data_IF_800894988028
#
_entry.id   IF_800894988028
#
_cell.length_a   1.000
_cell.length_b   1.000
_cell.length_c   1.000
_cell.angle_alpha   90.00
_cell.angle_beta   90.00
_cell.angle_gamma   90.00
#
_symmetry.space_group_name_H-M   'P 1'
#
loop_
_entity.id
_entity.type
_entity.pdbx_description
1 polymer ?
#
# COMPACT_ATOMS: atom_id res chain seq x y z
N UNK A 1 -26.54 -31.76 -21.23
CA UNK A 1 -25.57 -30.98 -21.68
C UNK A 1 -25.21 -29.85 -20.68
N UNK A 2 -23.69 -29.82 -20.84
CA UNK A 2 -22.83 -28.42 -19.96
C UNK A 2 -22.98 -27.31 -20.54
N UNK A 3 -23.02 -26.23 -18.98
CA UNK A 3 -23.39 -25.15 -19.72
C UNK A 3 -22.34 -24.15 -20.83
N UNK A 4 -22.53 -23.16 -21.77
CA UNK A 4 -21.47 -22.52 -21.64
C UNK A 4 -20.44 -21.91 -21.14
N UNK A 5 -19.20 -21.80 -21.60
CA UNK A 5 -18.43 -21.37 -20.37
C UNK A 5 -18.34 -19.53 -21.05
N UNK A 6 -18.35 -18.84 -20.05
CA UNK A 6 -18.00 -17.45 -20.56
C UNK A 6 -16.72 -16.88 -20.66
N UNK A 7 -16.39 -16.37 -22.09
CA UNK A 7 -14.42 -16.06 -22.16
C UNK A 7 -14.72 -14.87 -21.17
N UNK A 8 -13.66 -14.31 -20.44
CA UNK A 8 -13.30 -13.01 -19.45
C UNK A 8 -12.00 -12.56 -20.27
N UNK A 9 -12.39 -11.04 -20.47
CA UNK A 9 -11.27 -10.27 -21.08
C UNK A 9 -9.85 -10.54 -20.50
N UNK A 10 -8.98 -10.18 -20.62
CA UNK A 10 -7.40 -10.05 -20.00
C UNK A 10 -6.99 -9.28 -20.15
N UNK A 11 -6.31 -8.34 -19.02
CA UNK A 11 -5.90 -6.97 -18.83
C UNK A 11 -4.09 -6.87 -19.12
N UNK A 12 -3.50 -6.07 -19.17
CA UNK A 12 -2.27 -6.07 -18.45
C UNK A 12 -1.76 -4.37 -17.78
N UNK A 13 -0.73 -4.56 -17.00
CA UNK A 13 -0.69 -3.57 -15.72
C UNK A 13 0.75 -3.70 -15.89
N UNK A 14 1.33 -2.26 -15.67
CA UNK A 14 3.07 -2.17 -15.02
C UNK A 14 2.97 -2.17 -13.73
N UNK A 15 3.05 -2.84 -12.17
CA UNK A 15 3.57 -2.60 -11.13
C UNK A 15 4.51 -1.22 -10.66
N UNK A 16 3.95 -0.69 -9.86
CA UNK A 16 4.57 0.82 -10.08
C UNK A 16 6.09 0.38 -9.22
N UNK A 17 6.12 -0.86 -8.27
CA UNK A 17 7.26 -1.01 -7.58
C UNK A 17 9.10 -1.57 -8.44
N UNK A 18 8.53 -2.16 -9.06
CA UNK A 18 9.62 -3.10 -9.91
C UNK A 18 8.97 -3.13 -11.46
N UNK A 19 8.42 -2.07 -11.52
CA UNK A 19 7.86 -2.09 -13.61
C UNK A 19 7.90 -3.65 -14.08
N UNK A 20 7.45 -4.41 -13.55
CA UNK A 20 7.19 -5.90 -13.83
C UNK A 20 5.65 -5.59 -14.33
N UNK A 21 5.46 -6.54 -15.63
CA UNK A 21 4.12 -6.42 -16.20
C UNK A 21 3.51 -7.74 -15.94
N UNK A 22 2.20 -7.60 -15.44
CA UNK A 22 1.35 -8.43 -15.21
C UNK A 22 0.32 -8.30 -15.71
N UNK A 23 -0.61 -9.88 -15.76
CA UNK A 23 -1.78 -9.79 -16.61
C UNK A 23 -2.63 -10.21 -15.89
N UNK A 24 -3.78 -9.48 -15.68
CA UNK A 24 -4.86 -10.20 -14.90
C UNK A 24 -6.31 -10.03 -15.74
N UNK A 25 -7.16 -11.13 -15.50
CA UNK A 25 -8.83 -10.76 -15.46
C UNK A 25 -9.94 -9.64 -14.54
N UNK A 26 -10.50 -9.14 -14.95
CA UNK A 26 -11.66 -8.75 -13.67
C UNK A 26 -11.85 -10.04 -12.84
N UNK A 27 -12.36 -9.26 -11.67
CA UNK A 27 -13.18 -10.56 -10.94
C UNK A 27 -14.80 -10.55 -11.13
N UNK A 28 -14.98 -11.88 -11.20
CA UNK A 28 -16.77 -12.28 -11.29
C UNK A 28 -17.26 -12.13 -10.26
N UNK A 29 -18.74 -12.86 -10.42
CA UNK A 29 -19.57 -12.41 -9.23
C UNK A 29 -18.83 -13.32 -7.97
N UNK A 30 -18.17 -14.52 -8.03
CA UNK A 30 -17.84 -15.00 -6.77
C UNK A 30 -16.85 -14.51 -6.38
N UNK A 31 -15.71 -13.46 -6.84
CA UNK A 31 -15.00 -12.68 -6.21
C UNK A 31 -15.99 -11.08 -5.70
N UNK A 32 -16.51 -10.80 -5.95
CA UNK A 32 -17.76 -9.89 -5.66
C UNK A 32 -18.18 -10.06 -4.49
N UNK A 33 -18.96 -11.22 -4.39
CA UNK A 33 -19.63 -11.97 -2.91
C UNK A 33 -18.10 -11.99 -1.88
N UNK A 34 -17.12 -12.38 -2.23
CA UNK A 34 -15.91 -12.72 -1.29
C UNK A 34 -15.89 -11.18 -0.58
N UNK A 35 -15.25 -9.78 -1.27
CA UNK A 35 -15.10 -8.63 -0.96
C UNK A 35 -16.68 -7.77 -0.22
N UNK A 36 -17.73 -8.17 -0.57
CA UNK A 36 -18.67 -7.60 0.15
C UNK A 36 -19.31 -8.09 1.16
N UNK A 37 -18.58 -9.77 1.44
CA UNK A 37 -18.84 -9.98 2.88
C UNK A 37 -17.93 -10.21 3.82
N UNK A 38 -16.46 -9.96 3.26
CA UNK A 38 -15.87 -9.14 4.31
C UNK A 38 -15.64 -7.81 4.56
N UNK A 39 -16.33 -6.73 3.56
CA UNK A 39 -16.82 -5.16 3.79
C UNK A 39 -17.74 -5.47 5.08
N UNK A 40 -19.03 -6.63 4.98
CA UNK A 40 -19.81 -6.49 6.42
C UNK A 40 -19.66 -7.18 7.51
N UNK A 41 -18.09 -7.76 7.56
CA UNK A 41 -17.34 -8.05 8.44
C UNK A 41 -16.99 -6.83 9.13
N UNK A 42 -16.64 -5.87 8.91
CA UNK A 42 -15.92 -4.57 9.29
C UNK A 42 -14.60 -5.19 9.87
N UNK A 43 -14.28 -6.42 10.17
CA UNK A 43 -13.28 -6.44 10.47
C UNK A 43 -11.51 -6.18 8.82
N UNK A 44 -10.93 -5.77 9.27
CA UNK A 44 -9.48 -5.15 8.92
C UNK A 44 -8.84 -6.37 7.98
N UNK A 45 -8.64 -7.46 8.70
CA UNK A 45 -7.82 -8.46 8.24
C UNK A 45 -9.16 -9.50 7.37
N UNK A 46 -10.63 -9.74 7.66
CA UNK A 46 -11.00 -10.82 6.31
C UNK A 46 -11.17 -9.41 5.33
N UNK A 47 -11.16 -8.30 5.41
CA UNK A 47 -11.03 -7.19 4.46
C UNK A 47 -9.68 -7.13 3.61
N UNK A 48 -8.89 -7.75 4.08
CA UNK A 48 -7.35 -7.68 3.77
C UNK A 48 -7.02 -9.24 3.21
N UNK A 49 -7.23 -10.07 4.08
CA UNK A 49 -7.20 -11.45 3.54
C UNK A 49 -8.76 -11.77 1.98
N UNK A 50 -9.64 -11.49 1.97
CA UNK A 50 -10.49 -10.97 0.67
C UNK A 50 -9.45 -10.21 -0.45
N UNK A 51 -9.41 -9.07 -0.24
CA UNK A 51 -8.23 -8.28 -1.04
C UNK A 51 -7.41 -9.24 -1.55
N UNK A 52 -6.44 -9.85 -0.98
CA UNK A 52 -5.49 -10.66 -1.49
C UNK A 52 -6.10 -12.28 -2.18
N UNK A 53 -7.09 -12.44 -1.77
CA UNK A 53 -7.57 -13.78 -2.46
C UNK A 53 -7.98 -13.35 -3.48
N UNK A 54 -8.88 -12.19 -3.81
CA UNK A 54 -9.38 -11.66 -5.09
C UNK A 54 -8.31 -11.34 -6.33
N UNK A 55 -7.10 -10.98 -5.58
CA UNK A 55 -6.30 -10.52 -6.11
C UNK A 55 -5.23 -11.57 -6.89
N UNK A 56 -5.02 -12.59 -6.03
CA UNK A 56 -4.85 -13.84 -6.42
C UNK A 56 -5.15 -14.86 -7.52
N UNK A 57 -6.47 -14.74 -7.04
CA UNK A 57 -7.47 -15.56 -8.33
C UNK A 57 -7.62 -14.50 -9.53
N UNK A 58 -7.47 -13.35 -9.20
CA UNK A 58 -7.51 -12.40 -11.01
C UNK A 58 -6.21 -12.29 -11.62
N UNK A 59 -5.28 -12.99 -11.03
CA UNK A 59 -4.16 -12.77 -11.62
C UNK A 59 -3.69 -13.85 -12.40
N UNK A 60 -3.23 -13.45 -13.90
CA UNK A 60 -2.74 -14.49 -14.87
C UNK A 60 -1.51 -14.80 -14.69
N UNK A 61 -0.64 -13.89 -14.65
CA UNK A 61 0.82 -14.02 -14.76
C UNK A 61 1.15 -14.69 -13.58
N UNK A 62 1.84 -15.92 -13.71
CA UNK A 62 2.72 -17.00 -12.61
C UNK A 62 3.44 -16.86 -12.30
N UNK A 63 3.78 -17.02 -10.59
CA UNK A 63 5.17 -16.44 -10.30
C UNK A 63 5.22 -14.92 -9.41
N UNK A 64 3.79 -14.55 -9.42
CA UNK A 64 3.46 -13.30 -8.69
C UNK A 64 3.15 -13.79 -7.05
N UNK A 65 3.38 -13.54 -5.94
CA UNK A 65 3.19 -13.65 -4.74
C UNK A 65 2.44 -12.67 -4.73
N UNK A 66 1.36 -12.33 -4.19
CA UNK A 66 0.72 -10.91 -3.84
C UNK A 66 0.98 -10.84 -2.42
N UNK A 67 1.18 -11.60 -1.56
CA UNK A 67 2.14 -11.38 -0.34
C UNK A 67 2.94 -11.01 -0.43
N UNK A 68 4.26 -11.15 -0.75
CA UNK A 68 5.73 -10.03 -1.09
C UNK A 68 5.50 -8.89 -1.96
N UNK A 69 3.97 -8.06 -2.67
CA UNK A 69 4.09 -7.21 -3.18
C UNK A 69 3.93 -5.92 -1.82
N UNK A 70 4.82 -4.73 -2.11
CA UNK A 70 4.61 -3.58 -1.10
C UNK A 70 2.44 -3.30 -1.77
N UNK A 71 2.08 -2.75 -0.23
CA UNK A 71 0.90 -2.58 0.36
C UNK A 71 0.65 -1.39 -1.25
N UNK A 72 1.09 -0.31 -1.45
CA UNK A 72 0.98 0.10 -2.94
C UNK A 72 0.89 -0.24 -4.30
N UNK A 73 1.60 -1.44 -4.50
CA UNK A 73 1.32 -2.62 -5.79
C UNK A 73 -0.19 -3.07 -5.56
N UNK A 74 -0.10 -3.76 -4.45
CA UNK A 74 -1.37 -4.35 -3.93
C UNK A 74 -2.60 -3.10 -4.52
N UNK A 75 -2.83 -2.21 -4.13
CA UNK A 75 -4.06 -1.16 -3.75
C UNK A 75 -4.08 -0.82 -5.18
N UNK A 76 -3.04 -0.49 -6.10
CA UNK A 76 -2.99 -0.43 -7.29
C UNK A 76 -3.59 -1.41 -8.21
N UNK A 77 -2.73 -2.53 -8.09
CA UNK A 77 -3.70 -3.51 -8.78
C UNK A 77 -5.43 -4.11 -8.65
N UNK A 78 -5.71 -3.46 -7.24
CA UNK A 78 -7.18 -3.91 -6.74
C UNK A 78 -8.01 -2.61 -7.23
N UNK A 79 -7.88 -1.73 -7.45
CA UNK A 79 -8.42 -0.75 -8.32
C UNK A 79 -8.35 -0.95 -9.44
N UNK A 80 -7.43 -1.35 -9.87
CA UNK A 80 -7.48 -1.92 -11.60
C UNK A 80 -8.00 -3.21 -12.25
N UNK A 81 -8.40 -4.06 -11.07
CA UNK A 81 -9.17 -5.34 -11.16
C UNK A 81 -10.57 -4.75 -11.21
N UNK A 82 -10.75 -4.15 -10.06
CA UNK A 82 -12.52 -3.14 -10.09
C UNK A 82 -12.74 -2.83 -10.95
N UNK A 83 -11.72 -1.98 -11.18
CA UNK A 83 -12.29 -0.41 -12.39
C UNK A 83 -12.79 -1.86 -13.77
N UNK A 84 -12.13 -2.41 -13.79
CA UNK A 84 -12.52 -3.43 -15.30
C UNK A 84 -13.79 -4.48 -15.00
N UNK A 85 -14.26 -4.41 -13.25
CA UNK A 85 -14.87 -5.54 -12.95
C UNK A 85 -16.49 -4.66 -13.06
N UNK A 86 -16.18 -3.92 -12.30
CA UNK A 86 -17.38 -2.67 -11.80
C UNK A 86 -17.97 -1.27 -12.75
N UNK A 87 -16.72 -0.85 -13.18
CA UNK A 87 -17.00 0.32 -13.64
C UNK A 87 -15.27 1.46 -13.37
N UNK A 88 -15.46 1.90 -13.74
CA UNK A 88 -14.26 3.16 -14.14
C UNK A 88 -14.23 4.39 -13.50
N UNK A 89 -15.38 4.16 -12.51
CA UNK A 89 -15.35 5.43 -11.46
C UNK A 89 -16.17 4.95 -10.47
N UNK A 90 -15.40 5.95 -8.98
CA UNK A 90 -16.07 5.42 -7.95
C UNK A 90 -16.52 6.68 -6.66
N UNK A 91 -17.39 6.41 -6.04
CA UNK A 91 -18.05 7.64 -5.42
C UNK A 91 -17.68 7.59 -4.31
N UNK A 92 -17.20 8.83 -3.92
CA UNK A 92 -16.63 8.81 -2.44
C UNK A 92 -17.52 10.03 -1.90
N UNK A 93 -17.24 9.71 -0.59
CA UNK A 93 -17.81 11.20 0.39
C UNK A 93 -16.74 11.86 1.24
N UNK A 94 -16.78 12.94 0.81
CA UNK A 94 -15.99 13.79 1.08
C UNK A 94 -16.12 14.71 2.42
N UNK A 95 -15.74 14.72 3.40
CA UNK A 95 -15.79 16.19 4.44
C UNK A 95 -15.01 17.01 4.05
N UNK A 96 -15.65 18.28 3.81
CA UNK A 96 -15.11 19.45 3.36
C UNK A 96 -14.31 20.01 4.84
N UNK A 97 -12.88 20.10 4.72
CA UNK A 97 -11.88 21.04 5.29
C UNK A 97 -12.45 22.07 6.26
N UNK A 98 -13.08 23.09 5.46
CA UNK A 98 -13.58 24.27 5.30
C UNK A 98 -14.29 24.46 6.98
N UNK A 99 -15.03 23.36 7.26
CA UNK A 99 -15.94 22.92 8.20
C UNK A 99 -15.98 22.02 8.82
N UNK A 100 -15.09 21.11 8.32
CA UNK A 100 -15.03 19.45 9.16
C UNK A 100 -16.39 18.74 9.25
N UNK A 101 -17.36 19.13 8.83
CA UNK A 101 -19.28 18.67 9.05
C UNK A 101 -19.80 18.31 7.76
N UNK A 102 -19.68 19.31 6.17
CA UNK A 102 -20.35 19.21 5.40
C UNK A 102 -19.30 17.92 4.50
N UNK A 103 -20.19 17.46 4.34
CA UNK A 103 -20.26 15.88 3.18
C UNK A 103 -20.51 16.29 1.63
N UNK A 104 -19.88 16.07 0.88
CA UNK A 104 -19.75 16.22 -0.39
C UNK A 104 -19.62 14.67 -1.63
N UNK A 105 -20.76 14.42 -1.72
CA UNK A 105 -20.33 13.52 -2.57
C UNK A 105 -19.98 13.80 -3.83
N UNK A 106 -18.89 12.98 -4.30
CA UNK A 106 -18.24 13.48 -5.66
C UNK A 106 -17.27 12.03 -6.47
N UNK A 107 -17.34 11.81 -7.69
CA UNK A 107 -17.40 10.48 -8.41
C UNK A 107 -15.90 10.99 -9.17
N UNK A 108 -14.70 9.59 -8.74
CA UNK A 108 -13.58 9.60 -9.08
C UNK A 108 -13.15 8.91 -10.11
N UNK A 109 -12.56 9.26 -11.18
CA UNK A 109 -12.42 8.31 -12.22
C UNK A 109 -10.85 7.58 -11.59
N UNK A 110 -10.95 5.94 -11.34
CA UNK A 110 -10.23 5.27 -11.40
C UNK A 110 -8.93 5.53 -12.08
N UNK A 111 -8.99 5.47 -13.53
CA UNK A 111 -7.78 6.22 -13.68
C UNK A 111 -6.70 7.16 -14.09
N UNK A 112 -7.70 7.99 -13.12
CA UNK A 112 -6.51 9.20 -12.61
C UNK A 112 -6.00 9.49 -11.05
N UNK A 113 -6.36 8.45 -10.59
CA UNK A 113 -5.63 7.40 -8.97
C UNK A 113 -4.05 7.06 -9.53
N UNK A 114 -3.42 7.81 -8.85
CA UNK A 114 -1.98 7.31 -9.37
C UNK A 114 -1.49 6.60 -7.98
N UNK A 115 -0.19 5.96 -8.09
CA UNK A 115 0.72 6.17 -7.09
C UNK A 115 1.83 6.90 -7.41
N UNK A 116 1.88 7.69 -6.13
CA UNK A 116 2.29 9.13 -6.25
C UNK A 116 4.16 8.63 -5.08
N UNK A 117 5.17 8.71 -6.23
CA UNK A 117 6.45 8.84 -5.15
C UNK A 117 7.25 10.48 -4.90
N UNK A 118 7.73 10.64 -3.75
CA UNK A 118 7.81 11.81 -3.75
C UNK A 118 9.28 12.15 -4.38
N UNK A 119 9.83 13.58 -5.08
CA UNK A 119 11.10 13.16 -5.82
C UNK A 119 12.44 13.19 -4.59
N UNK A 120 12.11 13.53 -3.42
CA UNK A 120 13.25 13.23 -2.67
C UNK A 120 13.03 11.78 -1.93
N UNK A 121 12.33 10.47 -2.52
CA UNK A 121 12.64 9.43 -1.65
C UNK A 121 13.97 8.39 -2.41
N UNK A 122 14.77 8.15 -1.37
CA UNK A 122 15.72 7.76 -1.90
C UNK A 122 15.35 5.80 -0.96
N UNK A 123 16.20 4.89 -1.73
CA UNK A 123 16.16 3.13 -1.23
C UNK A 123 17.39 3.32 -0.50
N UNK A 124 18.27 4.45 -0.48
CA UNK A 124 19.88 4.27 0.15
C UNK A 124 19.89 5.17 0.89
N UNK A 125 19.98 4.86 2.84
CA UNK A 125 20.25 5.57 3.59
C UNK A 125 21.77 5.36 3.44
N UNK A 126 22.27 6.69 3.73
CA UNK A 126 23.84 7.09 4.53
C UNK A 126 23.40 7.07 5.56
N UNK A 127 24.31 6.16 6.53
CA UNK A 127 24.49 5.88 7.53
C UNK A 127 25.68 6.71 8.33
N UNK A 128 26.86 6.71 7.52
CA UNK A 128 27.62 7.80 7.53
C UNK A 128 28.74 8.02 6.89
N UNK A 129 29.79 8.57 7.22
CA UNK A 129 31.11 8.54 5.92
C UNK A 129 31.39 6.71 5.59
N UNK A 130 31.19 5.77 5.93
CA UNK A 130 31.84 4.60 5.73
C UNK A 130 29.94 3.63 5.37
N UNK A 131 29.41 3.43 6.61
CA UNK A 131 28.03 2.82 6.15
C UNK A 131 27.04 2.99 5.38
N UNK A 132 26.33 2.66 4.66
CA UNK A 132 25.48 2.82 3.65
C UNK A 132 24.31 1.58 4.05
N UNK A 133 23.21 1.80 4.38
CA UNK A 133 21.96 1.06 3.96
C UNK A 133 20.78 1.23 2.87
N UNK A 134 20.54 0.20 2.54
CA UNK A 134 19.39 -0.06 1.73
C UNK A 134 18.08 -0.41 1.90
N UNK A 135 17.50 0.09 1.63
CA UNK A 135 15.86 -0.98 2.06
C UNK A 135 15.15 -0.56 0.99
N UNK A 136 13.99 -2.14 1.19
CA UNK A 136 12.99 -2.96 0.55
C UNK A 136 11.68 -1.93 0.85
N UNK A 137 10.88 -1.67 0.26
CA UNK A 137 9.27 -1.69 0.70
C UNK A 137 8.95 -2.79 1.53
N UNK A 138 8.22 -2.54 2.45
CA UNK A 138 7.59 -3.42 3.33
C UNK A 138 6.45 -4.02 2.79
N UNK A 139 6.63 -5.64 2.61
CA UNK A 139 5.32 -6.67 1.65
C UNK A 139 3.68 -6.26 2.79
N UNK A 140 3.04 -6.91 2.15
CA UNK A 140 1.91 -7.34 3.40
C UNK A 140 1.97 -8.00 4.35
N UNK A 141 2.66 -9.19 3.95
CA UNK A 141 3.19 -10.32 5.03
C UNK A 141 3.88 -9.22 6.29
N UNK A 142 4.79 -8.64 5.87
CA UNK A 142 5.17 -7.86 6.72
C UNK A 142 4.72 -6.95 7.50
N UNK A 143 3.39 -6.09 7.05
CA UNK A 143 1.89 -5.74 7.81
C UNK A 143 1.42 -6.49 8.60
N UNK A 144 1.34 -7.40 8.12
CA UNK A 144 0.04 -8.46 8.95
C UNK A 144 0.91 -9.04 10.36
N UNK A 145 2.60 -9.42 9.92
CA UNK A 145 3.23 -9.98 11.06
C UNK A 145 3.49 -9.01 11.91
N UNK A 146 3.82 -8.22 11.79
CA UNK A 146 3.77 -6.92 13.00
C UNK A 146 2.66 -6.31 13.72
N UNK A 147 1.69 -7.00 13.45
CA UNK A 147 0.40 -6.20 13.61
C UNK A 147 0.27 -5.01 13.51
N UNK A 148 0.44 -3.86 12.31
CA UNK A 148 0.60 -2.55 12.57
C UNK A 148 -0.74 -1.86 12.36
N UNK A 149 -1.01 -1.94 13.48
CA UNK A 149 -2.15 -1.09 13.46
C UNK A 149 -2.06 0.09 13.55
N UNK A 150 -1.74 1.20 13.61
CA UNK A 150 -1.49 2.46 13.56
C UNK A 150 -2.94 2.94 14.42
N UNK A 151 -3.84 2.93 14.82
CA UNK A 151 -4.88 3.59 15.07
C UNK A 151 -5.27 3.19 16.73
N UNK A 152 -5.10 1.62 16.72
CA UNK A 152 -5.43 0.87 17.83
C UNK A 152 -4.40 0.45 19.26
N UNK A 153 -2.79 0.69 18.76
CA UNK A 153 -1.89 0.41 19.47
C UNK A 153 -1.24 1.15 20.89
N UNK A 154 -1.51 0.62 21.68
CA UNK A 154 -0.65 1.61 23.36
C UNK A 154 0.71 1.88 22.81
N UNK A 155 0.69 3.14 23.17
CA UNK A 155 2.27 4.09 22.52
C UNK A 155 3.70 2.83 22.56
N UNK A 156 3.66 1.79 23.78
CA UNK A 156 4.62 1.12 23.57
C UNK A 156 5.08 -0.28 22.88
N UNK A 157 3.67 -0.51 22.62
CA UNK A 157 3.42 -1.50 21.23
C UNK A 157 3.64 -0.92 20.19
N UNK A 158 2.51 0.66 19.72
CA UNK A 158 3.48 1.04 18.64
C UNK A 158 5.21 1.34 18.37
N UNK A 159 5.75 1.48 19.12
CA UNK A 159 7.20 1.68 19.31
C UNK A 159 8.02 0.48 18.65
N UNK A 160 7.62 -0.79 19.69
CA UNK A 160 8.20 -1.75 19.46
C UNK A 160 7.52 -2.52 17.98
N UNK A 161 6.31 -2.46 17.38
CA UNK A 161 6.32 -2.80 16.27
C UNK A 161 6.52 -1.72 14.60
N UNK A 162 6.47 -0.58 15.07
CA UNK A 162 7.56 0.41 14.29
C UNK A 162 8.89 0.00 13.96
N UNK A 163 9.48 -0.25 15.29
CA UNK A 163 11.04 -0.76 15.33
C UNK A 163 11.43 -2.05 14.39
N UNK A 164 10.06 -3.08 14.61
CA UNK A 164 10.00 -4.46 14.10
C UNK A 164 10.41 -4.33 12.48
N UNK A 165 9.26 -3.18 12.00
CA UNK A 165 8.91 -3.08 10.82
C UNK A 165 10.41 -2.75 10.05
N UNK A 166 10.70 -1.36 10.45
CA UNK A 166 11.63 -0.87 10.00
C UNK A 166 12.99 -2.06 10.30
N UNK A 167 13.46 -2.86 10.78
CA UNK A 167 14.14 -3.74 11.22
C UNK A 167 13.81 -4.87 9.64
N UNK A 168 12.49 -5.31 9.21
CA UNK A 168 12.53 -6.27 8.29
C UNK A 168 12.47 -5.07 7.10
N UNK A 169 12.35 -4.30 6.65
CA UNK A 169 12.71 -3.35 5.76
C UNK A 169 13.97 -3.24 4.84
N UNK A 170 14.90 -3.65 6.25
CA UNK A 170 16.23 -3.75 5.54
C UNK A 170 16.68 -4.54 4.47
N UNK A 171 17.27 -4.32 3.34
CA UNK A 171 17.92 -4.92 1.99
C UNK A 171 19.46 -5.58 2.31
N UNK A 172 20.24 -4.39 2.52
CA UNK A 172 21.34 -4.71 2.53
C UNK A 172 21.73 -3.76 3.31
N UNK A 173 22.71 -3.78 4.13
CA UNK A 173 23.67 -3.28 4.70
C UNK A 173 25.40 -3.47 4.10
N UNK A 174 26.32 -2.31 3.83
CA UNK A 174 27.25 -2.30 2.75
C UNK A 174 27.76 -0.77 3.32
N UNK A 175 29.02 -1.17 3.14
CA UNK A 175 30.40 -0.18 3.17
C UNK A 175 31.01 -0.76 1.59
N UNK A 176 32.25 0.26 1.58
CA UNK A 176 33.81 0.15 0.17
C UNK A 176 33.83 -1.19 -0.03
N UNK A 177 33.84 -1.87 0.80
CA UNK A 177 34.48 -3.35 0.71
C UNK A 177 33.93 -4.68 1.38
N UNK A 178 32.96 -4.55 1.56
CA UNK A 178 31.93 -5.64 2.18
C UNK A 178 30.52 -5.43 2.66
N UNK A 179 29.82 -6.20 2.11
CA UNK A 179 28.18 -6.11 2.56
C UNK A 179 27.40 -7.16 3.03
N UNK A 180 26.26 -7.01 3.66
CA UNK A 180 26.11 -7.75 4.85
C UNK A 180 24.08 -7.97 4.30
N UNK A 181 24.03 -8.91 3.26
CA UNK A 181 22.45 -8.93 2.78
C UNK A 181 21.61 -9.83 4.26
N UNK A 182 20.37 -8.61 4.51
CA UNK A 182 19.88 -8.98 5.43
C UNK A 182 18.84 -10.06 5.78
N UNK A 183 18.67 -10.96 4.56
CA UNK A 183 18.47 -11.99 4.09
C UNK A 183 19.33 -13.36 5.37
N UNK A 184 20.42 -12.95 5.28
CA UNK A 184 21.37 -13.98 5.92
C UNK A 184 21.56 -13.47 7.63
N UNK A 185 20.37 -12.35 7.73
CA UNK A 185 20.71 -12.23 9.11
C UNK A 185 19.85 -12.60 10.16
N UNK A 186 19.75 -12.68 11.67
CA UNK A 186 18.22 -12.70 12.49
C UNK A 186 17.96 -11.89 12.16
N UNK A 187 15.94 -11.41 12.73
CA UNK A 187 15.55 -10.46 12.89
C UNK A 187 16.27 -9.94 14.31
N UNK A 188 16.54 -10.60 14.99
CA UNK A 188 17.48 -9.89 16.71
C UNK A 188 18.50 -8.93 15.98
N UNK A 189 19.35 -9.46 15.20
CA UNK A 189 20.79 -8.97 14.56
C UNK A 189 20.02 -7.49 13.60
N UNK A 190 19.33 -7.80 13.33
CA UNK A 190 18.71 -6.74 12.26
C UNK A 190 17.91 -5.26 13.58
N UNK A 191 17.37 -5.56 14.05
CA UNK A 191 16.57 -5.08 15.49
C UNK A 191 17.59 -4.30 16.57
N UNK A 192 18.81 -5.52 16.54
CA UNK A 192 20.30 -4.40 17.12
C UNK A 192 21.25 -3.83 16.76
N UNK A 193 21.17 -3.80 15.19
CA UNK A 193 21.62 -3.10 14.45
C UNK A 193 20.65 -1.74 14.42
N UNK A 194 19.29 -1.61 13.85
CA UNK A 194 18.68 -0.49 14.33
C UNK A 194 18.88 0.27 15.70
N UNK A 195 18.83 -0.47 16.60
CA UNK A 195 19.45 0.32 18.40
C UNK A 195 20.53 1.06 18.24
N UNK A 196 21.24 -0.03 17.24
CA UNK A 196 22.61 1.66 17.52
C UNK A 196 23.07 2.51 16.75
N UNK A 197 21.76 2.89 15.43
CA UNK A 197 21.38 4.22 15.08
C UNK A 197 21.71 5.44 15.93
N UNK A 198 22.40 6.18 15.90
CA UNK A 198 22.07 7.94 16.30
C UNK A 198 20.25 8.77 15.96
N UNK A 199 20.30 9.19 16.64
CA UNK A 199 18.66 10.04 16.27
C UNK A 199 18.75 10.54 14.55
N UNK A 200 19.97 11.22 14.12
CA UNK A 200 20.04 11.40 12.89
C UNK A 200 20.13 10.59 11.61
N UNK A 201 20.71 9.23 12.10
CA UNK A 201 20.29 8.19 11.36
C UNK A 201 18.84 7.80 10.90
N UNK A 202 18.69 7.60 12.56
CA UNK A 202 17.04 7.24 12.38
C UNK A 202 16.15 8.20 11.56
N UNK A 203 16.10 9.74 11.92
CA UNK A 203 15.23 10.37 11.04
C UNK A 203 15.66 9.98 10.01
N UNK A 204 16.70 9.81 8.90
CA UNK A 204 16.46 9.79 7.59
C UNK A 204 16.10 8.44 7.31
N UNK A 205 16.38 7.21 8.35
CA UNK A 205 15.26 6.13 8.14
C UNK A 205 13.72 6.51 8.12
N UNK A 206 13.02 6.99 8.89
CA UNK A 206 12.11 7.35 9.32
C UNK A 206 11.46 8.17 7.67
N UNK A 207 12.41 9.05 7.23
CA UNK A 207 12.40 9.56 5.73
C UNK A 207 11.80 8.71 4.41
N UNK A 208 12.59 7.79 4.99
CA UNK A 208 12.02 6.90 3.65
C UNK A 208 10.90 6.52 3.90
N UNK A 209 9.74 6.34 4.91
CA UNK A 209 8.23 5.39 5.35
C UNK A 209 7.79 7.17 4.71
N UNK A 210 8.02 8.21 4.93
CA UNK A 210 7.17 9.03 4.84
C UNK A 210 7.56 9.28 3.37
N UNK A 211 8.19 9.11 2.41
CA UNK A 211 8.81 9.43 1.20
C UNK A 211 8.12 8.12 0.04
N UNK A 212 7.97 7.37 0.57
CA UNK A 212 7.71 5.89 0.20
C UNK A 212 6.45 6.18 -0.96
N UNK A 213 6.51 5.48 -2.14
CA UNK A 213 5.47 6.02 -2.82
C UNK A 213 3.69 5.32 -1.94
N UNK A 214 2.84 5.93 -2.19
CA UNK A 214 1.54 6.29 -2.34
C UNK A 214 0.45 6.07 -3.10
N UNK A 215 -0.64 5.41 -3.06
CA UNK A 215 -1.86 5.46 -3.70
C UNK A 215 -2.38 6.84 -3.27
N UNK A 216 -2.26 8.04 -5.01
CA UNK A 216 -2.81 9.40 -4.05
C UNK A 216 -3.60 9.51 -4.92
N UNK A 217 -4.85 10.31 -4.73
CA UNK A 217 -5.22 11.11 -5.98
C UNK A 217 -5.70 13.00 -5.13
N UNK A 218 -5.34 13.79 -5.56
CA UNK A 218 -6.05 15.32 -5.08
C UNK A 218 -7.21 15.82 -6.06
N UNK A 219 -8.05 16.07 -5.24
CA UNK A 219 -9.60 16.91 -6.01
C UNK A 219 -9.81 18.05 -4.97
N UNK A 220 -10.28 18.73 -5.73
CA UNK A 220 -11.28 19.90 -5.48
C UNK A 220 -12.35 19.89 -4.96
N UNK A 221 -12.81 20.01 -3.99
CA UNK A 221 -14.25 20.33 -3.42
C UNK A 221 -14.70 21.51 -2.78
N UNK A 222 -15.92 21.96 -3.29
CA UNK A 222 -16.64 23.10 -2.87
C UNK A 222 -17.54 22.90 -2.04
N UNK A 223 -17.72 23.23 -1.07
CA UNK A 223 -18.57 23.07 0.40
C UNK A 223 -19.85 24.30 -0.17
N UNK A 224 -21.07 23.26 0.03
CA UNK A 224 -22.20 24.01 -0.77
C UNK A 224 -22.92 24.80 0.08
N UNK A 225 -22.50 24.36 1.74
CA UNK A 225 -22.49 25.93 2.71
C UNK A 225 -21.85 26.90 2.65
N UNK A 226 -21.04 27.06 2.58
CA UNK A 226 -20.12 28.03 2.59
C UNK A 226 -19.57 29.05 1.42
N UNK A 227 -19.44 27.94 0.20
CA UNK A 227 -18.71 28.53 -0.96
C UNK A 227 -17.18 28.17 -0.92
N UNK A 228 -16.67 27.41 -0.14
CA UNK A 228 -15.18 27.80 -0.10
C UNK A 228 -14.81 26.24 -0.56
N UNK A 229 -13.80 26.58 -1.35
CA UNK A 229 -13.23 25.52 -2.31
C UNK A 229 -11.84 24.91 -1.83
N UNK A 230 -11.76 23.69 -1.39
CA UNK A 230 -10.88 23.04 -0.66
C UNK A 230 -9.81 22.02 -1.44
N UNK A 231 -8.90 22.26 -1.61
CA UNK A 231 -8.07 20.84 -2.03
C UNK A 231 -7.99 19.96 -1.07
N UNK A 232 -8.59 18.17 -1.27
CA UNK A 232 -8.48 17.28 -0.18
C UNK A 232 -7.73 15.98 -1.32
N UNK A 233 -6.70 15.82 -0.42
CA UNK A 233 -5.82 14.83 -0.79
C UNK A 233 -6.27 13.50 0.06
N UNK A 234 -6.39 12.08 -1.23
CA UNK A 234 -6.94 11.16 -0.70
C UNK A 234 -5.52 10.01 -1.08
N UNK A 235 -5.07 9.69 0.08
CA UNK A 235 -4.60 8.26 -0.02
C UNK A 235 -4.99 7.05 0.86
N UNK A 236 -4.20 6.08 0.00
CA UNK A 236 -4.53 4.83 0.10
C UNK A 236 -5.98 4.23 0.16
N UNK A 237 -5.98 2.88 -0.16
CA UNK A 237 -7.31 2.54 -0.81
C UNK A 237 -8.33 2.75 0.00
N UNK A 238 -8.41 2.88 1.18
CA UNK A 238 -9.90 2.73 2.13
C UNK A 238 -9.78 4.87 2.01
N UNK A 239 -9.07 4.97 1.74
CA UNK A 239 -9.94 6.73 1.42
C UNK A 239 -10.80 6.55 -0.06
N UNK A 240 -10.78 5.62 -0.86
CA UNK A 240 -12.12 5.63 -1.96
C UNK A 240 -12.61 4.41 -2.01
N UNK A 241 -13.09 3.96 -0.57
CA UNK A 241 -14.54 2.65 -0.11
C UNK A 241 -14.77 3.31 1.13
N UNK A 242 -14.66 4.58 1.54
CA UNK A 242 -15.79 5.02 2.67
C UNK A 242 -16.65 5.68 2.26
#
# INVERSE_FOLDING_TARGET
MPLPKINTPTYELTLPSNRKKVRYRPFLVREEKILVLALESEDQKQITDAIIQIIGDCLITKNVDVTKLPTFDIEYLFLNVRSKSVGESVEVNITCPDDGKTKVETSINIDDIKVVKSKDHKLIVKLDEKYSMKLKYPSLDQFIENNFDFEMAEPNESVSAAMSMLSSCIDMIYDEEESWDASESTKEELDEFIDQLNTKQFQEVEEFFRTMPKLSHTLKVTNPQTGVESEVVLEGLASFFS
#
